data_IF_700991226152
#
_entry.id   IF_700991226152
#
_cell.length_a   1.000
_cell.length_b   1.000
_cell.length_c   1.000
_cell.angle_alpha   90.00
_cell.angle_beta   90.00
_cell.angle_gamma   90.00
#
_symmetry.space_group_name_H-M   'P 1'
#
loop_
_entity.id
_entity.type
_entity.pdbx_description
1 polymer ?
#
# COMPACT_ATOMS: atom_id res chain seq x y z
N UNK A 1 30.01 56.61 17.43
CA UNK A 1 31.22 55.08 17.36
C UNK A 1 29.91 54.11 17.50
N UNK A 2 30.04 53.34 16.93
CA UNK A 2 29.16 51.79 16.76
C UNK A 2 29.10 50.70 17.92
N UNK A 3 28.16 50.32 18.83
CA UNK A 3 28.47 49.49 19.81
C UNK A 3 28.79 48.18 19.04
N UNK A 4 29.51 47.34 19.01
CA UNK A 4 29.64 46.56 18.27
C UNK A 4 29.90 45.30 19.68
N UNK A 5 28.84 44.32 19.62
CA UNK A 5 28.49 43.10 20.27
C UNK A 5 29.44 42.26 20.43
N UNK A 6 30.18 41.95 19.04
CA UNK A 6 31.00 40.72 19.27
C UNK A 6 31.93 40.82 19.94
N UNK A 7 32.53 41.87 19.90
CA UNK A 7 33.88 42.59 20.49
C UNK A 7 34.09 42.58 22.13
N UNK A 8 32.43 42.78 22.43
CA UNK A 8 32.36 42.50 24.04
C UNK A 8 32.00 41.25 24.25
N UNK A 9 31.40 40.09 23.58
CA UNK A 9 31.23 38.84 24.33
C UNK A 9 32.37 38.22 24.22
N UNK A 10 33.31 38.58 22.66
CA UNK A 10 34.65 37.69 23.40
C UNK A 10 35.45 38.21 24.22
N UNK A 11 35.85 39.19 24.67
CA UNK A 11 36.51 39.87 26.01
C UNK A 11 35.69 39.11 27.41
N UNK A 12 34.12 39.06 27.30
CA UNK A 12 33.68 38.12 28.59
C UNK A 12 34.01 36.70 28.35
N UNK A 13 33.74 35.89 27.41
CA UNK A 13 34.05 34.74 27.60
C UNK A 13 35.66 34.47 27.88
N UNK A 14 36.44 35.39 27.40
CA UNK A 14 38.27 35.34 27.42
C UNK A 14 37.91 35.34 28.94
N UNK A 15 37.50 36.43 29.64
CA UNK A 15 37.60 36.65 31.10
C UNK A 15 36.99 35.56 32.17
N UNK A 16 36.21 34.93 31.71
CA UNK A 16 35.30 34.19 32.29
C UNK A 16 35.39 32.79 31.95
N UNK A 17 36.32 32.63 31.34
CA UNK A 17 37.08 31.06 30.97
C UNK A 17 36.27 29.92 29.99
N UNK A 18 35.12 30.59 30.33
CA UNK A 18 34.02 29.57 29.52
C UNK A 18 33.72 29.99 27.81
N UNK A 19 34.02 28.90 26.92
CA UNK A 19 33.05 29.58 25.53
C UNK A 19 31.83 28.89 25.55
N UNK A 20 31.04 29.74 25.45
CA UNK A 20 29.08 29.37 25.54
C UNK A 20 29.14 28.88 23.60
N UNK A 21 29.95 27.79 23.14
CA UNK A 21 29.71 27.15 22.21
C UNK A 21 28.36 26.26 22.05
N UNK A 22 27.47 26.59 22.83
CA UNK A 22 25.85 25.67 22.79
C UNK A 22 25.66 25.82 21.48
N UNK A 23 24.79 24.50 21.22
CA UNK A 23 23.66 24.65 20.01
C UNK A 23 22.53 25.15 20.69
N UNK A 24 21.50 26.82 20.28
CA UNK A 24 20.78 27.30 20.74
C UNK A 24 20.01 26.22 20.92
N UNK A 25 18.38 26.37 21.80
CA UNK A 25 17.45 25.58 22.54
C UNK A 25 16.84 25.30 21.04
N UNK A 26 16.56 26.63 20.56
CA UNK A 26 15.96 26.78 18.77
C UNK A 26 16.20 25.59 17.93
N UNK A 27 17.62 25.77 17.91
CA UNK A 27 18.09 25.00 17.07
C UNK A 27 17.85 23.49 17.57
N UNK A 28 18.33 23.04 18.65
CA UNK A 28 18.29 21.75 18.99
C UNK A 28 16.54 21.28 18.40
N UNK A 29 15.49 22.07 19.24
CA UNK A 29 14.14 21.83 18.95
C UNK A 29 13.43 21.65 17.61
N UNK A 30 14.57 22.53 16.84
CA UNK A 30 13.69 22.19 15.83
C UNK A 30 14.61 21.20 14.55
N UNK A 31 15.72 20.49 14.88
CA UNK A 31 16.15 19.02 15.00
C UNK A 31 15.08 18.19 15.52
N UNK A 32 14.98 17.85 16.48
CA UNK A 32 13.98 17.21 17.25
C UNK A 32 12.87 17.49 16.46
N UNK A 33 12.14 18.20 15.89
CA UNK A 33 10.83 18.36 15.70
C UNK A 33 11.00 17.60 14.23
N UNK A 34 11.72 18.33 13.29
CA UNK A 34 11.58 17.72 12.26
C UNK A 34 11.87 16.32 11.87
N UNK A 35 12.87 15.63 12.95
CA UNK A 35 12.75 14.05 13.08
C UNK A 35 11.48 13.59 13.44
N UNK A 36 10.86 13.45 13.96
CA UNK A 36 9.59 13.58 14.50
C UNK A 36 8.78 13.54 13.37
N UNK A 37 8.48 14.66 12.67
CA UNK A 37 7.61 15.02 11.44
C UNK A 37 8.49 13.70 10.55
N UNK A 38 9.42 14.10 10.74
CA UNK A 38 9.90 12.50 9.16
C UNK A 38 9.90 11.52 9.43
N UNK A 39 10.22 11.03 10.66
CA UNK A 39 9.59 9.74 11.50
C UNK A 39 8.05 9.37 11.32
N UNK A 40 7.52 10.43 11.65
CA UNK A 40 5.69 9.80 11.68
C UNK A 40 5.37 9.56 10.08
N UNK A 41 6.04 10.64 8.71
CA UNK A 41 5.48 9.99 7.69
C UNK A 41 6.29 9.06 6.93
N UNK A 42 7.42 8.79 7.78
CA UNK A 42 7.67 7.26 7.11
C UNK A 42 7.12 6.16 7.42
N UNK A 43 5.99 6.19 8.46
CA UNK A 43 5.43 5.03 9.00
C UNK A 43 3.52 5.28 8.70
N UNK A 44 3.26 6.27 8.50
CA UNK A 44 2.09 7.21 7.70
C UNK A 44 1.65 6.97 6.71
N UNK A 45 3.06 7.63 5.77
CA UNK A 45 2.69 7.36 4.31
C UNK A 45 2.34 6.19 3.28
N UNK A 46 2.93 5.52 3.47
CA UNK A 46 2.68 3.74 2.84
C UNK A 46 1.78 3.39 3.29
N UNK A 47 1.40 3.21 4.81
CA UNK A 47 -0.18 2.98 5.24
C UNK A 47 -1.34 3.43 4.62
N UNK A 48 -1.41 5.28 4.15
CA UNK A 48 -2.28 5.65 3.79
C UNK A 48 -2.52 5.45 2.15
N UNK A 49 -1.31 5.33 1.77
CA UNK A 49 -1.29 4.94 -0.02
C UNK A 49 -1.35 3.14 -0.04
N UNK A 50 -1.06 2.55 0.63
CA UNK A 50 -1.91 1.00 0.32
C UNK A 50 -3.26 1.37 0.82
N UNK A 51 -3.79 2.19 1.66
CA UNK A 51 -5.33 1.56 2.16
C UNK A 51 -6.21 2.49 0.68
N UNK A 52 -5.56 3.39 0.25
CA UNK A 52 -6.05 4.34 -0.98
C UNK A 52 -5.91 3.20 -1.93
N UNK A 53 -5.19 2.66 -2.49
CA UNK A 53 -5.04 1.73 -3.36
C UNK A 53 -6.17 0.72 -3.36
N UNK A 54 -6.20 -0.08 -2.09
CA UNK A 54 -6.67 -1.73 -1.55
C UNK A 54 -7.97 -1.33 -1.52
N UNK A 55 -8.79 -0.46 -1.34
CA UNK A 55 -10.48 -0.21 -0.27
C UNK A 55 -11.42 -0.40 -1.17
N UNK A 56 -10.64 -0.24 -2.62
CA UNK A 56 -12.13 -0.79 -3.69
C UNK A 56 -11.90 -1.85 -4.25
N UNK A 57 -10.56 -2.52 -4.35
CA UNK A 57 -10.29 -3.78 -4.55
C UNK A 57 -10.66 -4.55 -3.51
N UNK A 58 -11.68 -6.02 -4.68
CA UNK A 58 -12.22 -6.99 -4.00
C UNK A 58 -11.57 -8.59 -4.97
N UNK A 59 -11.28 -9.48 -4.29
CA UNK A 59 -10.58 -10.36 -4.69
C UNK A 59 -12.26 -11.56 -4.88
N UNK A 60 -12.68 -11.94 -6.19
CA UNK A 60 -13.23 -12.83 -6.67
C UNK A 60 -12.40 -14.34 -6.97
N UNK A 61 -12.95 -15.10 -5.93
CA UNK A 61 -12.31 -17.01 -6.39
C UNK A 61 -13.39 -17.52 -7.57
N UNK A 62 -13.01 -18.21 -8.29
CA UNK A 62 -14.04 -18.80 -9.38
C UNK A 62 -13.25 -20.21 -9.58
N UNK A 63 -13.77 -20.91 -9.53
CA UNK A 63 -13.27 -22.70 -10.51
C UNK A 63 -14.15 -23.13 -11.59
N UNK A 64 -13.59 -23.54 -12.61
CA UNK A 64 -14.13 -24.27 -13.49
C UNK A 64 -15.18 -25.68 -12.63
N UNK A 65 -16.43 -25.94 -13.16
CA UNK A 65 -17.28 -26.68 -12.92
C UNK A 65 -16.73 -28.20 -13.24
N UNK A 66 -15.89 -28.48 -14.29
CA UNK A 66 -15.39 -29.73 -14.14
C UNK A 66 -13.83 -29.76 -13.81
N UNK A 67 -13.15 -28.66 -12.87
CA UNK A 67 -12.37 -28.59 -12.44
C UNK A 67 -10.60 -28.73 -13.35
N UNK A 68 -11.25 -28.01 -14.55
CA UNK A 68 -10.02 -28.42 -15.55
C UNK A 68 -9.27 -27.03 -15.54
N UNK A 69 -8.04 -26.98 -15.92
CA UNK A 69 -7.13 -25.53 -16.08
C UNK A 69 -7.86 -25.01 -16.79
N UNK A 70 -7.69 -23.20 -16.48
CA UNK A 70 -8.44 -22.40 -17.05
C UNK A 70 -7.43 -21.71 -18.25
N UNK A 71 -8.32 -22.11 -19.57
CA UNK A 71 -7.93 -21.36 -20.69
C UNK A 71 -7.38 -20.35 -20.87
N UNK A 72 -5.80 -20.15 -21.42
CA UNK A 72 -5.27 -19.04 -20.98
C UNK A 72 -6.00 -18.12 -21.81
N UNK A 73 -6.95 -18.14 -23.26
CA UNK A 73 -8.07 -17.46 -24.13
C UNK A 73 -9.15 -16.29 -22.78
N UNK A 74 -9.59 -17.26 -21.94
CA UNK A 74 -10.70 -16.85 -20.90
C UNK A 74 -9.99 -16.14 -19.96
N UNK A 75 -9.05 -16.34 -19.69
CA UNK A 75 -8.10 -15.44 -19.11
C UNK A 75 -7.60 -14.10 -19.34
N UNK A 76 -7.02 -13.99 -20.63
CA UNK A 76 -7.29 -13.01 -21.38
C UNK A 76 -8.18 -12.13 -21.34
N UNK A 77 -9.65 -12.46 -21.88
CA UNK A 77 -10.93 -12.13 -21.92
C UNK A 77 -10.99 -11.32 -20.70
N UNK A 78 -11.11 -12.04 -19.43
CA UNK A 78 -11.06 -11.22 -18.35
C UNK A 78 -10.29 -10.36 -18.07
N UNK A 79 -9.04 -10.13 -18.33
CA UNK A 79 -8.42 -9.13 -18.30
C UNK A 79 -8.18 -7.59 -18.74
N UNK A 80 -9.07 -8.13 -20.15
CA UNK A 80 -9.55 -6.88 -20.92
C UNK A 80 -10.28 -6.20 -19.91
N UNK A 81 -11.56 -6.75 -19.02
CA UNK A 81 -12.73 -6.13 -18.49
C UNK A 81 -12.60 -4.88 -17.80
N UNK A 82 -13.10 -4.01 -17.74
CA UNK A 82 -13.06 -2.82 -17.18
C UNK A 82 -13.33 -2.97 -15.48
N UNK A 83 -12.14 -2.69 -15.23
CA UNK A 83 -11.81 -2.76 -13.76
C UNK A 83 -11.03 -3.76 -13.18
N UNK A 84 -10.94 -4.95 -14.19
CA UNK A 84 -10.01 -5.78 -13.51
C UNK A 84 -8.86 -5.53 -13.56
N UNK A 85 -8.03 -5.83 -12.53
CA UNK A 85 -6.59 -5.17 -11.94
C UNK A 85 -5.59 -6.64 -12.17
N UNK A 86 -6.09 -7.86 -11.71
CA UNK A 86 -5.23 -9.03 -11.64
C UNK A 86 -5.85 -10.08 -11.66
N UNK A 87 -4.97 -10.92 -12.14
CA UNK A 87 -5.96 -12.61 -12.44
C UNK A 87 -4.14 -13.59 -11.70
N UNK A 88 -4.81 -13.68 -10.76
CA UNK A 88 -3.57 -15.32 -10.60
C UNK A 88 -4.44 -16.72 -10.38
N UNK A 89 -3.79 -17.51 -11.14
CA UNK A 89 -4.27 -18.98 -11.07
C UNK A 89 -3.12 -19.53 -9.83
N UNK A 90 -4.30 -20.80 -8.73
CA UNK A 90 -3.30 -21.72 -7.81
C UNK A 90 -2.40 -22.51 -9.35
N UNK A 91 -1.54 -22.98 -8.29
CA UNK A 91 0.00 -24.21 -8.84
C UNK A 91 -1.15 -25.25 -9.77
N UNK A 92 -2.22 -25.78 -9.64
CA UNK A 92 -2.95 -26.61 -10.13
C UNK A 92 -3.28 -26.13 -11.55
N UNK A 93 -3.75 -24.72 -11.17
CA UNK A 93 -4.76 -23.69 -12.52
C UNK A 93 -6.11 -24.03 -12.48
N UNK A 94 -6.77 -25.00 -11.34
CA UNK A 94 -8.09 -25.00 -11.22
C UNK A 94 -8.85 -23.61 -10.54
N UNK A 95 -8.38 -22.99 -9.75
CA UNK A 95 -8.86 -21.85 -9.11
C UNK A 95 -8.33 -20.81 -9.81
N UNK A 96 -8.66 -19.65 -10.57
CA UNK A 96 -8.49 -18.29 -10.52
C UNK A 96 -9.08 -17.12 -9.70
N UNK A 97 -8.38 -16.52 -8.82
CA UNK A 97 -8.34 -15.26 -8.65
C UNK A 97 -8.97 -13.93 -9.11
N UNK A 98 -9.30 -13.29 -9.31
CA UNK A 98 -10.08 -12.08 -10.24
C UNK A 98 -9.83 -11.00 -9.00
N UNK A 99 -8.71 -10.18 -9.32
CA UNK A 99 -8.75 -8.64 -8.23
C UNK A 99 -9.36 -7.77 -9.05
N UNK A 100 -10.59 -7.07 -8.90
CA UNK A 100 -10.99 -6.17 -9.66
C UNK A 100 -11.44 -4.76 -8.53
N UNK A 101 -11.75 -3.61 -9.31
CA UNK A 101 -12.27 -2.60 -8.67
C UNK A 101 -13.73 -2.45 -8.02
N UNK A 102 -14.19 -3.00 -7.35
CA UNK A 102 -15.43 -3.09 -6.89
C UNK A 102 -16.17 -1.43 -7.48
N UNK A 103 -16.20 -0.85 -7.58
CA UNK A 103 -16.44 0.14 -8.50
C UNK A 103 -16.78 0.99 -9.58
N UNK A 104 -15.92 0.12 -10.39
CA UNK A 104 -15.97 -0.08 -12.04
C UNK A 104 -16.76 -1.29 -12.39
N UNK A 105 -16.73 -2.60 -11.83
CA UNK A 105 -16.96 -3.89 -12.30
C UNK A 105 -17.24 -4.68 -10.60
N UNK A 106 -18.08 -5.90 -10.95
CA UNK A 106 -18.37 -6.48 -10.04
C UNK A 106 -18.64 -7.74 -10.08
N UNK A 107 -19.03 -8.84 -9.58
CA UNK A 107 -18.96 -10.67 -9.78
C UNK A 107 -20.39 -10.74 -10.74
N UNK A 108 -21.22 -9.64 -11.17
CA UNK A 108 -22.49 -9.91 -11.66
C UNK A 108 -21.67 -9.90 -13.74
N UNK A 109 -21.27 -8.62 -13.48
CA UNK A 109 -20.50 -8.09 -14.46
C UNK A 109 -19.71 -10.08 -15.39
N UNK A 110 -18.43 -9.99 -14.31
CA UNK A 110 -17.35 -11.29 -14.73
C UNK A 110 -18.28 -12.28 -14.82
N UNK A 111 -19.13 -12.99 -13.99
CA UNK A 111 -20.26 -14.24 -14.00
C UNK A 111 -20.94 -13.69 -15.95
N UNK A 112 -21.76 -12.32 -15.98
CA UNK A 112 -22.01 -12.26 -17.49
C UNK A 112 -21.08 -12.34 -18.19
N UNK A 113 -19.69 -12.03 -18.49
CA UNK A 113 -18.97 -12.64 -19.52
C UNK A 113 -18.50 -13.76 -19.30
N UNK A 114 -18.48 -14.76 -18.33
CA UNK A 114 -18.85 -16.55 -18.19
C UNK A 114 -19.41 -16.96 -18.99
N UNK A 115 -21.05 -16.32 -18.87
CA UNK A 115 -22.14 -16.76 -19.72
C UNK A 115 -21.77 -16.29 -20.83
N UNK A 116 -21.71 -15.59 -21.72
CA UNK A 116 -21.56 -15.16 -22.66
C UNK A 116 -20.66 -16.09 -23.65
N UNK A 117 -19.42 -16.58 -22.74
CA UNK A 117 -18.45 -17.32 -23.60
C UNK A 117 -19.11 -19.14 -23.43
N UNK A 118 -20.36 -19.61 -22.57
CA UNK A 118 -20.33 -20.67 -22.78
C UNK A 118 -19.69 -21.58 -21.11
N UNK A 119 -18.83 -20.55 -20.31
CA UNK A 119 -17.90 -21.79 -19.11
C UNK A 119 -19.02 -21.90 -18.25
N UNK A 120 -18.98 -22.55 -17.84
CA UNK A 120 -19.48 -23.05 -16.41
C UNK A 120 -18.82 -22.90 -15.30
N UNK A 121 -18.94 -21.78 -13.90
CA UNK A 121 -18.24 -21.63 -13.27
C UNK A 121 -18.82 -21.63 -11.77
N UNK A 122 -17.92 -21.86 -10.74
CA UNK A 122 -18.48 -21.46 -9.08
C UNK A 122 -17.74 -20.73 -8.75
N UNK A 123 -18.81 -19.64 -9.00
CA UNK A 123 -17.49 -18.82 -7.27
C UNK A 123 -17.59 -18.84 -5.97
N UNK A 124 -16.59 -19.14 -5.54
CA UNK A 124 -16.25 -19.85 -4.06
C UNK A 124 -16.52 -19.14 -3.28
N UNK A 125 -15.60 -17.76 -3.65
CA UNK A 125 -15.91 -16.50 -2.32
C UNK A 125 -15.43 -15.25 -3.26
N UNK A 126 -16.03 -14.30 -2.30
CA UNK A 126 -15.79 -12.79 -2.74
C UNK A 126 -15.20 -12.22 -1.13
N UNK A 127 -13.85 -11.54 -1.29
CA UNK A 127 -13.48 -11.50 -0.31
C UNK A 127 -12.56 -9.80 -0.51
N UNK A 128 -12.41 -8.90 0.02
CA UNK A 128 -11.71 -7.53 0.32
C UNK A 128 -10.47 -7.93 -0.30
N UNK A 129 -9.82 -7.24 -1.05
CA UNK A 129 -8.19 -7.45 -1.54
C UNK A 129 -7.40 -7.50 -0.27
N UNK A 130 -7.21 -6.26 0.37
CA UNK A 130 -6.58 -6.04 2.12
C UNK A 130 -7.04 -7.31 3.10
N UNK A 131 -8.05 -7.89 2.87
CA UNK A 131 -8.47 -8.79 3.69
C UNK A 131 -7.83 -10.11 3.62
N UNK A 132 -7.92 -10.46 2.28
CA UNK A 132 -7.34 -11.87 1.59
C UNK A 132 -5.62 -11.77 1.92
N UNK A 133 -4.69 -10.58 1.80
CA UNK A 133 -3.38 -10.18 1.69
C UNK A 133 -3.03 -10.30 3.11
N UNK A 134 -4.02 -10.01 4.11
CA UNK A 134 -3.77 -10.41 5.58
C UNK A 134 -3.50 -11.57 5.76
N UNK A 135 -4.72 -12.51 5.31
CA UNK A 135 -4.51 -13.66 5.86
C UNK A 135 -3.62 -14.73 5.15
N UNK A 136 -2.83 -14.17 3.90
CA UNK A 136 -2.08 -14.59 3.37
C UNK A 136 -0.26 -14.64 4.01
N UNK A 137 -0.91 -13.41 4.35
CA UNK A 137 0.29 -12.98 5.18
C UNK A 137 0.43 -13.91 6.76
N UNK A 138 -0.44 -14.13 7.13
CA UNK A 138 -0.50 -14.51 8.24
C UNK A 138 -0.01 -16.35 7.78
N UNK A 139 -0.53 -16.82 7.03
CA UNK A 139 -0.61 -18.28 6.54
C UNK A 139 0.90 -18.72 6.54
N UNK A 140 1.86 -17.50 5.71
CA UNK A 140 3.29 -17.44 5.12
C UNK A 140 4.04 -17.65 6.69
N UNK A 141 4.16 -17.04 7.81
CA UNK A 141 4.48 -16.40 8.94
C UNK A 141 4.57 -18.19 9.21
N UNK A 142 3.69 -19.53 9.03
CA UNK A 142 3.83 -20.26 9.82
C UNK A 142 4.10 -21.63 9.18
#
# INVERSE_FOLDING_TARGET
MSYNFEKYREKREKVLGVKKRGVSFATLASIVSLVIVLGLGIVVVPKSIAYLNTRHLDDAIYKLQDGSPWPPEVISAIQELAGVKSIETDTNSSRIVITFDKSVTGTPDINALFKQRDIETVLLNQVGHAHRKKILEKEAKF
#
